data_IF_237327818910
#
_entry.id   IF_237327818910
#
_cell.length_a   1.000
_cell.length_b   1.000
_cell.length_c   1.000
_cell.angle_alpha   90.00
_cell.angle_beta   90.00
_cell.angle_gamma   90.00
#
_symmetry.space_group_name_H-M   'P 1'
#
loop_
_entity.id
_entity.type
_entity.pdbx_description
1 polymer ?
#
# COMPACT_ATOMS: atom_id res chain seq x y z
N UNK A 1 -52.23 -17.63 19.91
CA UNK A 1 -50.70 -18.33 18.84
C UNK A 1 -50.27 -17.12 18.00
N UNK A 2 -49.08 -16.66 17.97
CA UNK A 2 -48.87 -15.59 17.08
C UNK A 2 -48.18 -16.39 16.26
N UNK A 3 -48.44 -16.32 14.79
CA UNK A 3 -48.17 -16.25 13.83
C UNK A 3 -46.73 -15.94 13.58
N UNK A 4 -45.77 -16.75 13.54
CA UNK A 4 -43.95 -16.49 12.83
C UNK A 4 -44.15 -16.14 11.64
N UNK A 5 -43.91 -15.18 10.56
CA UNK A 5 -43.19 -15.53 9.38
C UNK A 5 -42.00 -15.32 9.16
N UNK A 6 -41.94 -16.66 8.51
CA UNK A 6 -40.51 -16.79 8.05
C UNK A 6 -40.19 -16.25 7.00
N UNK A 7 -39.41 -15.16 7.09
CA UNK A 7 -38.50 -14.44 5.68
C UNK A 7 -37.53 -15.54 5.00
N UNK A 8 -38.08 -15.80 3.98
CA UNK A 8 -36.71 -16.69 3.17
C UNK A 8 -35.99 -15.52 2.49
N UNK A 9 -34.91 -15.15 2.65
CA UNK A 9 -33.93 -15.13 1.99
C UNK A 9 -33.49 -15.72 0.80
N UNK A 10 -33.52 -15.49 -0.57
CA UNK A 10 -33.38 -15.80 -1.82
C UNK A 10 -32.15 -15.08 -2.05
N UNK A 11 -30.80 -16.23 -2.00
CA UNK A 11 -29.73 -15.29 -3.05
C UNK A 11 -29.68 -16.08 -4.01
N UNK A 12 -29.71 -15.32 -4.95
CA UNK A 12 -29.09 -15.95 -6.25
C UNK A 12 -27.73 -15.91 -6.31
N UNK A 13 -27.12 -17.01 -6.67
CA UNK A 13 -26.04 -17.06 -7.08
C UNK A 13 -25.86 -17.16 -8.68
N UNK A 14 -25.18 -16.43 -9.78
CA UNK A 14 -24.58 -16.38 -10.88
C UNK A 14 -23.12 -17.07 -10.85
N UNK A 15 -23.16 -18.42 -11.52
CA UNK A 15 -22.28 -18.86 -12.14
C UNK A 15 -22.22 -18.59 -13.20
N UNK A 16 -21.15 -17.78 -13.85
CA UNK A 16 -21.34 -17.92 -15.05
C UNK A 16 -19.49 -18.48 -15.69
N UNK A 17 -20.20 -19.91 -16.44
CA UNK A 17 -18.86 -20.73 -16.47
C UNK A 17 -18.76 -20.27 -18.36
N UNK A 18 -17.62 -19.49 -18.45
CA UNK A 18 -17.03 -19.01 -19.30
C UNK A 18 -15.87 -19.77 -19.87
N UNK A 19 -15.59 -20.84 -20.50
CA UNK A 19 -14.95 -21.82 -21.53
C UNK A 19 -13.94 -21.07 -22.37
N UNK A 20 -13.41 -20.11 -21.89
CA UNK A 20 -12.38 -19.59 -22.95
C UNK A 20 -11.48 -18.97 -21.82
N UNK A 21 -9.77 -19.72 -21.81
CA UNK A 21 -9.16 -18.58 -21.81
C UNK A 21 -8.98 -17.04 -21.48
N UNK A 22 -9.71 -16.35 -21.59
CA UNK A 22 -9.61 -14.90 -21.72
C UNK A 22 -9.27 -13.75 -20.34
N UNK A 23 -8.10 -13.78 -20.67
CA UNK A 23 -7.54 -12.55 -19.38
C UNK A 23 -8.77 -11.90 -18.93
N UNK A 24 -9.04 -12.24 -18.03
CA UNK A 24 -10.47 -11.26 -17.30
C UNK A 24 -9.71 -10.21 -16.55
N UNK A 25 -9.17 -8.96 -16.83
CA UNK A 25 -8.40 -7.86 -16.27
C UNK A 25 -9.46 -7.24 -14.98
N UNK A 26 -9.51 -7.20 -13.90
CA UNK A 26 -10.36 -6.39 -12.90
C UNK A 26 -10.48 -4.86 -12.82
N UNK A 27 -10.39 -4.39 -13.67
CA UNK A 27 -10.33 -2.77 -13.63
C UNK A 27 -10.75 -2.25 -12.87
N UNK A 28 -11.98 -2.78 -12.83
CA UNK A 28 -13.04 -1.96 -11.29
C UNK A 28 -12.44 -2.21 -10.06
N UNK A 29 -11.56 -3.12 -9.57
CA UNK A 29 -11.00 -2.99 -8.50
C UNK A 29 -10.05 -1.43 -8.13
N UNK A 30 -8.96 -1.04 -9.29
CA UNK A 30 -8.52 0.36 -9.03
C UNK A 30 -9.30 1.77 -9.16
N UNK A 31 -10.75 1.15 -9.37
CA UNK A 31 -11.49 2.34 -9.22
C UNK A 31 -12.61 2.50 -7.69
N UNK A 32 -11.94 1.07 -6.74
CA UNK A 32 -12.68 1.09 -5.50
C UNK A 32 -11.85 2.06 -4.35
N UNK A 33 -12.24 2.51 -3.75
CA UNK A 33 -11.43 3.62 -2.83
C UNK A 33 -10.22 2.51 -1.94
N UNK A 34 -10.11 1.01 -1.61
CA UNK A 34 -8.95 0.98 -1.54
C UNK A 34 -8.12 0.77 -2.23
N UNK A 35 -8.38 0.55 -4.02
CA UNK A 35 -7.90 0.35 -4.77
C UNK A 35 -7.10 1.51 -5.34
N UNK A 36 -7.34 2.79 -4.89
CA UNK A 36 -6.84 3.90 -5.06
C UNK A 36 -6.16 4.19 -4.30
N UNK A 37 -5.72 3.84 -3.13
CA UNK A 37 -5.24 4.29 -1.81
C UNK A 37 -3.99 3.11 -2.31
N UNK A 38 -4.06 2.07 -2.42
CA UNK A 38 -2.71 1.57 -2.97
C UNK A 38 -1.85 1.92 -3.96
N UNK A 39 -2.99 2.60 -5.17
CA UNK A 39 -2.32 2.78 -6.46
C UNK A 39 -1.34 4.17 -5.60
N UNK A 40 -1.99 5.36 -5.44
CA UNK A 40 -1.17 6.57 -4.80
C UNK A 40 0.05 6.04 -3.84
N UNK A 41 -0.33 4.70 -2.74
CA UNK A 41 1.18 4.07 -2.27
C UNK A 41 1.94 3.79 -3.31
N UNK A 42 1.92 3.38 -4.11
CA UNK A 42 2.52 2.39 -5.12
C UNK A 42 3.29 3.51 -5.80
N UNK A 43 3.12 4.75 -6.45
CA UNK A 43 3.15 5.62 -6.76
C UNK A 43 4.08 6.62 -6.41
N UNK A 44 3.93 7.14 -5.14
CA UNK A 44 4.30 7.86 -3.82
C UNK A 44 5.97 7.15 -3.06
N UNK A 45 5.87 5.82 -3.00
CA UNK A 45 6.82 4.49 -2.67
C UNK A 45 7.82 4.43 -3.78
N UNK A 46 7.41 4.34 -4.86
CA UNK A 46 8.32 3.83 -6.39
C UNK A 46 9.48 5.43 -6.37
N UNK A 47 8.57 7.02 -6.53
CA UNK A 47 9.23 8.53 -6.60
C UNK A 47 9.93 8.54 -5.52
N UNK A 48 9.91 8.20 -4.32
CA UNK A 48 10.62 8.00 -3.03
C UNK A 48 11.83 7.04 -3.22
N UNK A 49 11.56 6.23 -3.47
CA UNK A 49 12.31 5.29 -3.83
C UNK A 49 13.86 5.57 -5.45
N UNK A 50 13.11 6.49 -6.15
CA UNK A 50 14.05 6.76 -7.20
C UNK A 50 14.54 7.77 -6.32
N UNK A 51 14.15 8.78 -5.49
CA UNK A 51 14.67 10.09 -5.08
C UNK A 51 16.21 9.88 -4.88
N UNK A 52 15.38 8.59 -3.74
CA UNK A 52 17.07 8.22 -2.92
C UNK A 52 17.93 7.83 -3.21
N UNK A 53 17.67 6.77 -4.90
CA UNK A 53 18.73 6.07 -5.18
C UNK A 53 19.86 7.38 -5.88
N UNK A 54 19.14 8.52 -6.69
CA UNK A 54 19.46 8.87 -7.50
C UNK A 54 20.15 10.05 -6.26
N UNK A 55 19.99 10.22 -5.26
CA UNK A 55 20.49 10.92 -4.33
C UNK A 55 22.08 10.20 -3.64
N UNK A 56 21.89 8.92 -3.75
CA UNK A 56 23.27 7.68 -3.21
C UNK A 56 23.92 7.82 -4.00
N UNK A 57 23.90 8.08 -5.70
CA UNK A 57 24.58 7.70 -6.64
C UNK A 57 25.23 8.95 -6.68
N UNK A 58 25.20 10.19 -6.54
CA UNK A 58 26.35 11.34 -5.77
C UNK A 58 27.30 10.94 -5.16
N UNK A 59 26.56 10.56 -3.79
CA UNK A 59 27.39 10.60 -2.57
C UNK A 59 28.47 9.18 -2.46
N UNK A 60 29.55 9.80 -3.13
CA UNK A 60 31.11 8.91 -3.48
C UNK A 60 31.36 8.42 -2.06
N UNK A 61 31.06 8.32 -1.54
CA UNK A 61 31.85 8.07 0.41
C UNK A 61 30.89 7.50 1.50
N UNK A 62 31.76 6.30 1.51
CA UNK A 62 30.82 5.49 3.00
C UNK A 62 29.59 4.89 3.25
N UNK A 63 29.49 3.66 3.17
CA UNK A 63 28.44 2.42 3.66
C UNK A 63 28.25 2.82 4.71
N UNK A 64 28.36 3.70 5.83
CA UNK A 64 27.64 3.29 7.61
C UNK A 64 25.56 3.68 7.11
N UNK A 65 25.17 3.02 7.55
CA UNK A 65 23.91 2.46 7.70
C UNK A 65 23.19 4.08 8.28
N UNK A 66 22.97 4.63 7.22
CA UNK A 66 22.53 6.27 7.07
C UNK A 66 20.71 5.57 6.97
N UNK A 67 19.97 6.89 7.73
CA UNK A 67 18.23 6.98 7.86
C UNK A 67 17.98 6.56 6.50
N UNK A 68 18.80 6.82 5.54
CA UNK A 68 18.26 7.12 3.91
C UNK A 68 18.37 5.78 3.43
N UNK A 69 19.33 4.59 3.56
CA UNK A 69 19.12 3.33 3.24
C UNK A 69 17.96 2.65 4.06
N UNK A 70 17.76 2.69 5.15
CA UNK A 70 16.70 2.54 6.01
C UNK A 70 15.28 2.95 5.58
N UNK A 71 15.74 3.69 4.40
CA UNK A 71 13.98 3.81 3.76
C UNK A 71 13.70 4.00 2.31
N UNK A 72 14.84 3.39 1.68
CA UNK A 72 15.10 3.03 0.89
C UNK A 72 14.24 1.24 0.62
N UNK A 73 14.89 0.75 1.84
CA UNK A 73 14.43 -0.82 2.04
C UNK A 73 13.20 -0.58 1.88
N UNK A 74 12.27 0.33 3.03
CA UNK A 74 11.21 0.29 3.52
C UNK A 74 10.31 0.61 2.13
N UNK A 75 11.18 1.52 1.25
CA UNK A 75 10.20 2.10 -0.03
C UNK A 75 10.25 0.99 -1.13
N UNK A 76 11.17 0.34 -1.20
CA UNK A 76 11.36 -1.23 -2.14
C UNK A 76 10.53 -2.13 -1.37
N UNK A 77 10.44 -2.91 -0.05
CA UNK A 77 9.56 -3.20 0.15
C UNK A 77 8.18 -3.31 -0.35
N UNK A 78 7.45 -2.35 0.18
CA UNK A 78 6.37 -1.39 0.18
C UNK A 78 5.81 -1.17 -1.81
N UNK A 79 6.33 -1.01 -2.49
CA UNK A 79 6.24 -0.84 -3.66
C UNK A 79 6.09 -2.55 -4.22
N UNK A 80 7.24 -3.22 -4.02
CA UNK A 80 6.96 -4.81 -4.82
C UNK A 80 5.98 -5.18 -4.15
N UNK A 81 5.48 -5.10 -2.50
CA UNK A 81 4.46 -6.05 -1.90
C UNK A 81 3.16 -5.58 -2.71
N UNK A 82 2.83 -3.98 -2.75
CA UNK A 82 1.70 -3.23 -3.44
C UNK A 82 1.78 -3.72 -4.89
N UNK A 83 2.58 -3.74 -5.54
CA UNK A 83 3.29 -4.40 -7.34
C UNK A 83 2.42 -5.79 -6.99
N UNK A 84 2.58 -6.82 -6.21
CA UNK A 84 2.45 -7.90 -6.34
C UNK A 84 0.48 -7.97 -6.03
N UNK A 85 0.24 -7.27 -4.82
CA UNK A 85 -1.48 -7.41 -4.42
C UNK A 85 -1.78 -6.70 -5.63
N UNK A 86 -1.78 -5.63 -5.92
CA UNK A 86 -2.43 -4.97 -7.23
C UNK A 86 -2.52 -5.79 -8.43
N UNK A 87 -1.20 -6.37 -8.71
CA UNK A 87 -1.43 -7.13 -9.69
C UNK A 87 -2.37 -8.56 -9.69
N UNK A 88 -2.32 -9.24 -8.56
CA UNK A 88 -2.84 -10.41 -8.14
C UNK A 88 -4.72 -10.25 -8.12
N UNK A 89 -4.80 -9.17 -7.56
CA UNK A 89 -6.24 -8.52 -7.63
C UNK A 89 -6.42 -7.97 -9.32
N UNK A 90 -5.91 -7.95 -10.07
CA UNK A 90 -6.15 -7.36 -11.22
C UNK A 90 -6.45 -8.88 -11.88
N UNK A 91 -5.71 -9.66 -11.65
CA UNK A 91 -5.66 -10.74 -12.53
C UNK A 91 -6.81 -12.07 -11.85
N UNK A 92 -7.26 -11.81 -10.84
CA UNK A 92 -8.34 -13.03 -9.95
C UNK A 92 -9.35 -12.17 -9.39
N UNK A 93 -10.61 -12.16 -9.65
CA UNK A 93 -11.36 -11.98 -9.13
C UNK A 93 -11.92 -12.41 -7.88
N UNK A 94 -11.85 -13.93 -7.20
CA UNK A 94 -11.47 -14.02 -5.98
C UNK A 94 -10.87 -13.41 -4.94
N UNK A 95 -9.33 -12.95 -5.90
CA UNK A 95 -8.55 -12.65 -4.71
C UNK A 95 -9.16 -10.91 -4.24
N UNK A 96 -9.47 -10.01 -5.86
CA UNK A 96 -10.45 -8.85 -5.34
C UNK A 96 -11.28 -8.82 -4.33
N UNK A 97 -11.97 -9.95 -4.11
CA UNK A 97 -13.12 -9.60 -3.06
C UNK A 97 -12.57 -10.46 -1.63
N UNK A 98 -11.52 -11.21 -1.59
CA UNK A 98 -10.96 -11.77 -0.40
C UNK A 98 -9.87 -10.64 0.01
N UNK A 99 -9.01 -10.29 -0.41
CA UNK A 99 -7.93 -9.59 -0.34
C UNK A 99 -7.91 -8.80 0.89
N UNK A 100 -9.07 -7.96 0.53
CA UNK A 100 -9.36 -6.23 1.09
C UNK A 100 -9.82 -6.67 2.35
N UNK A 101 -10.39 -7.81 2.94
CA UNK A 101 -10.94 -8.79 4.15
C UNK A 101 -10.02 -9.23 5.09
N UNK A 102 -8.96 -9.63 4.51
CA UNK A 102 -7.92 -10.63 5.28
C UNK A 102 -7.03 -9.70 5.83
N UNK A 103 -6.66 -9.82 7.62
CA UNK A 103 -5.80 -9.61 8.60
C UNK A 103 -4.71 -9.29 8.31
N UNK A 104 -4.33 -9.80 7.15
CA UNK A 104 -2.63 -9.64 6.51
C UNK A 104 -2.97 -8.07 5.72
N UNK A 105 -3.97 -7.88 5.32
CA UNK A 105 -4.19 -6.06 4.67
C UNK A 105 -3.81 -5.59 5.74
N UNK A 106 -4.42 -5.17 6.83
CA UNK A 106 -4.55 -4.49 8.09
C UNK A 106 -2.91 -4.71 8.70
N UNK A 107 -2.44 -5.93 8.81
CA UNK A 107 -0.97 -6.20 9.41
C UNK A 107 0.15 -5.21 8.55
N UNK A 108 -0.25 -5.23 7.59
CA UNK A 108 1.04 -4.68 5.97
C UNK A 108 0.91 -2.99 5.95
N UNK A 109 -0.40 -2.59 5.93
CA UNK A 109 -0.70 -1.09 6.27
C UNK A 109 -0.47 -1.44 7.76
N UNK A 110 -1.03 -1.38 8.81
CA UNK A 110 -0.06 -0.98 9.89
C UNK A 110 1.52 -0.86 10.05
N UNK A 111 2.02 -2.05 9.80
CA UNK A 111 3.50 -2.16 9.94
C UNK A 111 3.93 -1.13 8.77
N UNK A 112 3.21 -1.05 7.87
CA UNK A 112 3.47 0.49 6.52
C UNK A 112 4.30 1.62 7.40
N UNK A 113 2.83 1.91 8.08
CA UNK A 113 2.49 3.31 8.60
C UNK A 113 3.74 3.45 9.78
N UNK A 114 4.30 2.36 10.40
CA UNK A 114 5.29 2.28 11.60
C UNK A 114 6.72 2.52 10.97
N UNK A 115 7.08 2.03 9.52
CA UNK A 115 7.62 1.89 8.78
C UNK A 115 8.26 3.09 8.26
N UNK A 116 7.40 3.48 7.38
CA UNK A 116 7.77 5.03 6.89
C UNK A 116 7.57 5.96 7.89
N UNK A 117 6.55 5.94 9.11
CA UNK A 117 6.91 6.64 10.02
C UNK A 117 8.25 7.21 10.84
N UNK A 118 9.20 6.26 11.29
CA UNK A 118 10.35 6.28 11.63
C UNK A 118 11.35 6.01 10.70
N UNK A 119 11.46 5.37 9.12
CA UNK A 119 12.28 6.24 8.74
C UNK A 119 11.74 7.81 7.88
N UNK A 120 11.08 8.25 7.45
CA UNK A 120 11.11 10.07 7.43
C UNK A 120 11.19 10.58 8.22
N UNK A 121 10.81 10.47 9.71
CA UNK A 121 11.00 11.42 10.35
C UNK A 121 13.20 10.97 10.81
N UNK A 122 13.71 9.94 10.69
CA UNK A 122 14.86 9.73 10.87
C UNK A 122 15.61 10.59 9.71
N UNK A 123 14.93 10.50 8.32
CA UNK A 123 15.39 11.32 7.15
C UNK A 123 15.61 12.52 7.48
N UNK A 124 14.08 12.65 7.92
CA UNK A 124 13.89 14.55 7.67
C UNK A 124 14.85 14.98 8.90
N UNK A 125 15.03 14.43 10.02
CA UNK A 125 16.18 15.18 11.26
C UNK A 125 17.18 15.35 10.27
N UNK A 126 17.70 14.76 9.29
CA UNK A 126 19.60 14.57 9.10
C UNK A 126 18.93 15.92 7.61
N UNK A 127 17.74 16.00 6.86
CA UNK A 127 17.15 16.63 5.54
C UNK A 127 17.24 18.09 6.10
N UNK A 128 16.39 18.60 7.25
CA UNK A 128 16.26 20.15 7.28
C UNK A 128 17.39 20.78 8.51
N UNK A 129 18.36 19.59 9.42
CA UNK A 129 19.49 20.18 9.93
C UNK A 129 20.59 20.61 9.33
N UNK A 130 21.04 19.89 8.08
CA UNK A 130 22.40 20.25 7.10
C UNK A 130 21.94 21.30 5.93
N UNK A 131 22.59 21.94 6.17
CA UNK A 131 22.07 23.19 4.72
C UNK A 131 22.53 23.10 3.07
N UNK A 132 23.88 21.67 3.25
CA UNK A 132 24.10 20.87 2.20
C UNK A 132 23.72 19.96 1.96
N UNK A 133 22.55 19.39 2.03
CA UNK A 133 21.68 18.24 1.86
C UNK A 133 20.91 18.78 0.42
N UNK A 134 20.60 17.95 -0.49
CA UNK A 134 19.73 17.90 -1.44
C UNK A 134 18.24 18.14 -1.00
N UNK A 135 17.40 18.61 -2.36
CA UNK A 135 16.15 19.22 -2.69
C UNK A 135 15.75 17.35 -2.48
N UNK A 136 15.67 16.75 -2.92
CA UNK A 136 15.84 15.14 -3.25
C UNK A 136 15.29 14.55 -2.27
N UNK A 137 16.22 14.43 -0.89
CA UNK A 137 16.00 13.94 0.43
C UNK A 137 15.08 14.46 0.81
N UNK A 138 14.81 16.03 1.04
CA UNK A 138 14.08 16.59 1.59
C UNK A 138 12.31 16.48 1.43
N UNK A 139 12.58 16.18 -0.09
CA UNK A 139 11.11 16.00 -1.13
C UNK A 139 10.83 14.42 -0.48
N UNK A 140 12.08 13.34 -0.53
CA UNK A 140 11.90 12.17 -0.58
C UNK A 140 11.35 12.09 0.88
N UNK A 141 11.60 12.59 2.26
CA UNK A 141 11.12 12.52 3.90
C UNK A 141 10.12 12.55 3.86
N UNK A 142 9.40 13.72 2.96
CA UNK A 142 7.91 14.46 2.84
C UNK A 142 7.04 13.02 2.31
N UNK A 143 7.79 12.81 1.44
CA UNK A 143 6.87 11.66 0.54
C UNK A 143 6.54 10.28 1.35
N UNK A 144 7.75 10.50 1.73
CA UNK A 144 7.69 8.82 2.85
C UNK A 144 6.30 9.22 4.06
N UNK A 145 6.49 10.47 4.88
CA UNK A 145 5.48 10.73 5.66
C UNK A 145 3.96 10.90 5.24
N UNK A 146 4.03 11.24 4.32
CA UNK A 146 2.50 10.96 3.12
C UNK A 146 2.25 9.53 3.14
N UNK A 147 3.51 8.63 2.53
CA UNK A 147 3.37 7.39 2.53
C UNK A 147 2.59 6.60 4.03
N UNK A 148 3.35 7.05 4.96
CA UNK A 148 2.89 6.33 6.45
C UNK A 148 1.41 6.92 6.93
N UNK A 149 1.16 8.19 6.87
CA UNK A 149 -0.41 8.64 6.80
C UNK A 149 -1.40 7.98 5.86
N UNK A 150 -1.03 7.69 5.01
CA UNK A 150 -1.88 7.17 3.83
C UNK A 150 -2.15 5.53 4.33
N UNK A 151 -0.85 4.86 4.70
CA UNK A 151 -1.05 3.59 5.17
C UNK A 151 -2.00 3.38 6.33
N UNK A 152 -1.46 4.72 7.26
CA UNK A 152 -2.37 4.24 8.32
C UNK A 152 -4.12 4.32 7.93
N UNK A 153 -4.45 5.66 6.99
CA UNK A 153 -6.15 5.50 6.44
C UNK A 153 -6.17 3.96 5.85
N UNK A 154 -5.50 3.74 5.34
CA UNK A 154 -5.63 2.43 4.50
C UNK A 154 -5.76 1.05 5.32
N UNK A 155 -4.89 1.10 6.69
CA UNK A 155 -5.10 -0.04 7.78
C UNK A 155 -6.39 0.23 8.41
N UNK A 156 -6.92 1.59 8.41
CA UNK A 156 -8.52 1.96 9.08
C UNK A 156 -9.34 1.09 8.71
N UNK A 157 -9.30 1.15 7.20
CA UNK A 157 -10.33 0.75 6.46
C UNK A 157 -10.22 -0.88 6.32
N UNK A 158 -9.16 -0.88 6.26
CA UNK A 158 -8.64 -2.56 6.13
C UNK A 158 -9.28 -3.41 7.36
N UNK A 159 -8.98 -2.66 8.40
CA UNK A 159 -9.67 -3.16 9.69
C UNK A 159 -11.28 -3.08 10.04
N UNK A 160 -11.24 -2.35 9.76
CA UNK A 160 -13.15 -2.03 9.47
C UNK A 160 -13.99 -3.30 8.54
N UNK A 161 -13.25 -3.53 7.65
CA UNK A 161 -13.68 -4.53 6.51
C UNK A 161 -13.63 -5.70 7.21
N UNK A 162 -12.17 -5.65 8.13
CA UNK A 162 -12.10 -7.37 8.09
C UNK A 162 -13.01 -8.04 9.62
N UNK A 163 -13.64 -6.80 10.40
CA UNK A 163 -14.25 -7.07 11.56
C UNK A 163 -15.67 -7.51 11.09
N UNK A 164 -15.96 -6.80 9.85
CA UNK A 164 -17.78 -6.66 9.37
C UNK A 164 -17.85 -7.62 8.87
N UNK A 165 -17.22 -8.30 8.39
CA UNK A 165 -17.58 -9.84 7.80
C UNK A 165 -17.53 -10.80 8.56
#
# INVERSE_FOLDING_TARGET
MPSTATVQVRQTTTTTTARASVLVINTGYLSTKLGIIKLLLLIFSLICFVLLLLDADKSSGYWYLPPEQFLVLVCFANWYTITIMLISALLSLGTACILPKTSFEFIFHFLGFVLFLIGGLWVAIGAFKHENRTVNIQVACILALICGILHLVHGIFSYRLCITN
#
